data_IF_409719045672
#
_entry.id   IF_409719045672
#
_cell.length_a   1.000
_cell.length_b   1.000
_cell.length_c   1.000
_cell.angle_alpha   90.00
_cell.angle_beta   90.00
_cell.angle_gamma   90.00
#
_symmetry.space_group_name_H-M   'P 1'
#
loop_
_entity.id
_entity.type
_entity.pdbx_description
1 polymer ?
#
# COMPACT_ATOMS: atom_id res chain seq x y z
N UNK A 1 -8.28 7.56 -9.49
CA UNK A 1 -7.05 8.52 -10.11
C UNK A 1 -7.01 10.04 -10.35
N UNK A 2 -7.81 10.48 -9.73
CA UNK A 2 -8.39 12.01 -10.10
C UNK A 2 -8.18 13.00 -8.12
N UNK A 3 -8.27 12.46 -7.47
CA UNK A 3 -7.72 12.73 -6.20
C UNK A 3 -6.58 13.08 -5.59
N UNK A 4 -5.58 12.37 -6.14
CA UNK A 4 -4.04 12.92 -6.11
C UNK A 4 -3.90 13.85 -6.93
N UNK A 5 -4.36 13.88 -7.93
CA UNK A 5 -4.06 14.83 -8.93
C UNK A 5 -4.93 16.34 -8.82
N UNK A 6 -5.81 16.18 -8.29
CA UNK A 6 -6.97 17.49 -8.58
C UNK A 6 -7.04 17.91 -6.75
N UNK A 7 -6.91 16.83 -5.51
CA UNK A 7 -6.93 17.57 -4.50
C UNK A 7 -5.27 17.53 -3.78
N UNK A 8 -4.43 17.09 -4.39
CA UNK A 8 -3.06 17.00 -3.96
C UNK A 8 -3.58 16.32 -2.54
N UNK A 9 -4.16 15.04 -2.52
CA UNK A 9 -4.41 14.40 -0.91
C UNK A 9 -4.45 12.70 -1.47
N UNK A 10 -4.19 12.40 -0.50
CA UNK A 10 -3.78 10.78 -0.51
C UNK A 10 -5.66 10.51 -0.53
N UNK A 11 -5.85 9.07 -1.08
CA UNK A 11 -7.23 8.91 -1.00
C UNK A 11 -7.47 7.78 0.95
N UNK A 12 -8.18 8.25 1.63
CA UNK A 12 -8.29 7.70 2.90
C UNK A 12 -8.60 6.00 2.88
N UNK A 13 -7.82 5.99 4.33
CA UNK A 13 -7.53 4.16 4.21
C UNK A 13 -8.62 3.74 4.51
N UNK A 14 -8.75 2.73 3.43
CA UNK A 14 -9.73 1.76 3.57
C UNK A 14 -9.70 0.99 5.23
N UNK A 15 -10.82 0.22 5.64
CA UNK A 15 -11.00 -0.30 7.20
C UNK A 15 -10.42 -1.85 6.71
N UNK A 16 -10.10 -2.32 5.45
CA UNK A 16 -9.65 -3.11 5.35
C UNK A 16 -7.88 -3.36 5.59
N UNK A 17 -7.57 -2.16 5.90
CA UNK A 17 -5.93 -2.24 6.10
C UNK A 17 -6.07 -1.73 7.75
N UNK A 18 -5.61 -2.84 8.40
CA UNK A 18 -5.76 -2.34 9.85
C UNK A 18 -4.91 -1.82 10.12
N UNK A 19 -5.43 -0.54 11.55
CA UNK A 19 -4.98 0.38 12.36
C UNK A 19 -3.92 -0.23 13.22
N UNK A 20 -4.48 -1.52 13.51
CA UNK A 20 -3.72 -1.98 15.09
C UNK A 20 -2.88 -2.71 14.74
N UNK A 21 -2.36 -3.70 13.49
CA UNK A 21 -0.91 -4.18 12.95
C UNK A 21 -0.07 -3.26 12.62
N UNK A 22 1.36 -3.51 13.25
CA UNK A 22 2.73 -3.03 12.36
C UNK A 22 2.67 -3.20 10.50
N UNK A 23 2.30 -4.55 10.13
CA UNK A 23 2.29 -4.64 9.00
C UNK A 23 1.10 -3.59 8.02
N UNK A 24 -0.35 -3.77 8.86
CA UNK A 24 -0.95 -2.21 8.10
C UNK A 24 -0.87 -1.24 8.19
N UNK A 25 -0.04 -0.55 9.27
CA UNK A 25 0.50 0.60 9.18
C UNK A 25 1.41 1.00 8.28
N UNK A 26 2.54 -0.07 8.22
CA UNK A 26 3.56 -0.10 6.87
C UNK A 26 3.07 0.07 5.66
N UNK A 27 2.03 -1.02 5.79
CA UNK A 27 1.52 -1.29 4.13
C UNK A 27 0.83 0.64 3.48
N UNK A 28 -0.01 0.77 4.64
CA UNK A 28 -0.68 2.09 4.50
C UNK A 28 0.26 3.39 4.34
N UNK A 29 1.44 3.45 5.35
CA UNK A 29 2.61 4.52 4.69
C UNK A 29 3.47 4.78 3.14
N UNK A 30 4.00 3.13 2.63
CA UNK A 30 3.83 3.37 1.69
C UNK A 30 2.95 3.35 0.38
N UNK A 31 1.64 3.11 0.46
CA UNK A 31 0.55 3.43 -0.09
C UNK A 31 0.74 5.12 -0.49
N UNK A 32 0.88 5.59 0.91
CA UNK A 32 0.67 6.78 0.67
C UNK A 32 2.12 7.88 0.27
N UNK A 33 3.14 6.98 0.32
CA UNK A 33 4.57 7.33 -0.46
C UNK A 33 4.28 7.82 -2.00
N UNK A 34 3.47 6.52 -2.34
CA UNK A 34 3.69 5.92 -4.36
C UNK A 34 2.24 7.15 -4.37
N UNK A 35 1.81 7.89 -3.52
CA UNK A 35 0.63 8.75 -3.82
C UNK A 35 1.08 10.34 -3.21
N UNK A 36 2.64 10.51 -3.18
CA UNK A 36 3.34 11.84 -3.16
C UNK A 36 2.72 13.02 -4.30
N UNK A 37 2.00 13.71 -4.05
CA UNK A 37 1.72 14.68 -5.29
C UNK A 37 3.08 15.15 -6.02
N UNK A 38 3.94 15.27 -5.05
CA UNK A 38 5.25 15.69 -5.77
C UNK A 38 6.08 14.45 -6.35
N UNK A 39 6.21 14.56 -8.25
CA UNK A 39 6.40 12.85 -8.51
C UNK A 39 8.27 12.58 -7.65
N UNK A 40 9.25 13.42 -7.51
CA UNK A 40 10.22 13.15 -6.95
C UNK A 40 10.08 12.44 -5.22
N UNK A 41 9.56 12.49 -5.04
CA UNK A 41 9.23 12.22 -3.61
C UNK A 41 8.40 10.60 -4.05
N UNK A 42 8.15 10.19 -4.97
CA UNK A 42 7.77 9.09 -5.01
C UNK A 42 8.92 7.86 -4.86
N UNK A 43 8.61 6.51 -4.34
CA UNK A 43 9.29 6.06 -4.29
C UNK A 43 9.31 5.37 -5.64
N UNK A 44 10.99 4.81 -5.78
CA UNK A 44 11.22 3.87 -7.20
C UNK A 44 10.77 2.70 -7.18
N UNK A 45 10.13 2.00 -8.08
CA UNK A 45 9.49 0.53 -8.19
C UNK A 45 10.69 -0.41 -7.54
N UNK A 46 11.82 -0.07 -7.48
CA UNK A 46 12.87 -0.83 -6.34
C UNK A 46 12.44 -0.74 -5.19
N UNK A 47 12.30 0.39 -4.91
CA UNK A 47 12.37 0.81 -2.73
C UNK A 47 11.08 0.29 -2.85
N UNK A 48 10.05 0.67 -3.83
CA UNK A 48 8.63 0.11 -3.01
C UNK A 48 8.45 -1.49 -2.83
N UNK A 49 9.24 -2.28 -4.02
CA UNK A 49 9.40 -3.67 -3.85
C UNK A 49 10.24 -4.43 -2.32
N UNK A 50 11.30 -3.50 -2.18
CA UNK A 50 12.43 -3.76 -1.01
C UNK A 50 11.33 -3.40 0.01
N UNK A 51 10.48 -2.18 0.16
CA UNK A 51 9.55 -2.13 1.35
C UNK A 51 8.51 -3.20 1.64
N UNK A 52 8.48 -3.18 0.59
CA UNK A 52 7.20 -4.83 0.41
C UNK A 52 7.66 -5.82 1.12
N UNK A 53 8.83 -6.04 1.61
CA UNK A 53 9.29 -7.53 1.55
C UNK A 53 9.46 -7.56 3.13
N UNK A 54 9.65 -6.04 4.07
CA UNK A 54 10.06 -5.92 5.31
C UNK A 54 8.23 -5.23 5.99
N UNK A 55 7.48 -5.61 4.81
CA UNK A 55 5.86 -5.68 5.55
C UNK A 55 5.47 -7.13 6.22
N UNK A 56 5.66 -7.53 7.28
CA UNK A 56 4.67 -8.82 7.56
C UNK A 56 3.10 -8.28 7.66
N UNK A 57 2.45 -8.83 7.21
CA UNK A 57 1.08 -9.10 7.42
C UNK A 57 0.88 -10.48 7.17
N UNK A 58 1.74 -11.32 8.32
CA UNK A 58 1.05 -12.17 9.14
C UNK A 58 0.01 -12.01 10.23
N UNK A 59 -1.25 -11.82 10.09
CA UNK A 59 -2.03 -12.56 10.62
C UNK A 59 -2.06 -13.73 10.98
N UNK A 60 -2.21 -14.67 11.98
CA UNK A 60 -2.02 -15.57 12.78
C UNK A 60 -3.10 -15.97 12.33
N UNK A 61 -4.28 -15.95 11.16
CA UNK A 61 -5.30 -16.60 11.64
C UNK A 61 -5.32 -16.06 9.39
N UNK A 62 -5.51 -17.78 9.11
CA UNK A 62 -6.09 -18.04 7.83
C UNK A 62 -7.16 -17.00 7.15
N UNK A 63 -6.32 -16.85 6.15
CA UNK A 63 -7.50 -16.96 4.65
C UNK A 63 -7.43 -15.78 3.63
N UNK A 64 -7.07 -17.18 2.86
CA UNK A 64 -6.88 -17.40 1.68
C UNK A 64 -5.72 -16.74 0.64
N UNK A 65 -4.87 -17.45 0.61
CA UNK A 65 -3.79 -17.08 -1.15
C UNK A 65 -5.42 -17.93 -2.09
N UNK A 66 -6.45 -17.04 -1.90
CA UNK A 66 -6.86 -17.21 -3.25
C UNK A 66 -6.35 -16.64 -4.93
N UNK A 67 -5.67 -17.44 -5.03
CA UNK A 67 -5.25 -17.47 -7.10
C UNK A 67 -6.28 -16.52 -7.29
N UNK A 68 -5.47 -15.51 -7.29
CA UNK A 68 -5.24 -14.16 -8.43
C UNK A 68 -4.84 -14.72 -10.13
N UNK A 69 -5.56 -14.95 -10.43
CA UNK A 69 -5.45 -15.71 -12.21
C UNK A 69 -5.61 -14.67 -12.59
N UNK A 70 -4.51 -13.89 -13.76
CA UNK A 70 -5.02 -13.16 -14.32
C UNK A 70 -5.60 -13.72 -15.63
N UNK A 71 -6.30 -13.08 -16.39
CA UNK A 71 -6.86 -13.41 -17.58
C UNK A 71 -5.64 -12.22 -18.58
N UNK A 72 -4.97 -13.41 -19.44
CA UNK A 72 -4.28 -12.63 -20.68
C UNK A 72 -5.68 -12.09 -21.57
#
# INVERSE_FOLDING_TARGET
>A
MHLVVTKKEPPERPHTIPTDQDGGNKLWELLVSCWSFEPEARPSASETANMMKSIDLSNSANIVASTVSYPK
#
